data_IF_473909633881
#
_entry.id   IF_473909633881
#
_cell.length_a   1.000
_cell.length_b   1.000
_cell.length_c   1.000
_cell.angle_alpha   90.00
_cell.angle_beta   90.00
_cell.angle_gamma   90.00
#
_symmetry.space_group_name_H-M   'P 1'
#
loop_
_entity.id
_entity.type
_entity.pdbx_description
1 polymer ?
#
# COMPACT_ATOMS: atom_id res chain seq x y z
N UNK A 1 51.31 15.00 -53.15
CA UNK A 1 51.37 15.68 -52.28
C UNK A 1 49.77 16.12 -52.09
N UNK A 2 49.06 15.06 -51.29
CA UNK A 2 47.57 15.53 -50.69
C UNK A 2 47.66 15.20 -49.61
N UNK A 3 47.34 16.04 -48.59
CA UNK A 3 47.33 15.54 -47.11
C UNK A 3 45.84 15.21 -47.16
N UNK A 4 45.29 14.05 -46.34
CA UNK A 4 43.81 13.37 -46.59
C UNK A 4 43.81 13.72 -44.58
N UNK A 5 42.52 14.44 -44.61
CA UNK A 5 42.38 14.88 -43.25
C UNK A 5 41.57 14.06 -42.79
N UNK A 6 41.96 12.97 -41.96
CA UNK A 6 41.02 12.06 -41.29
C UNK A 6 39.78 12.71 -40.37
N UNK A 7 38.56 13.22 -40.98
CA UNK A 7 37.39 13.77 -39.46
C UNK A 7 37.21 12.48 -38.21
N UNK A 8 37.73 12.92 -37.81
CA UNK A 8 36.93 11.52 -36.30
C UNK A 8 35.81 11.63 -35.68
N UNK A 9 34.84 11.88 -35.79
CA UNK A 9 33.59 11.57 -35.73
C UNK A 9 33.26 11.08 -34.44
N UNK A 10 33.38 11.41 -33.24
CA UNK A 10 33.31 10.79 -32.16
C UNK A 10 31.55 10.82 -31.73
N UNK A 11 31.14 9.75 -31.96
CA UNK A 11 29.97 9.64 -31.44
C UNK A 11 29.86 9.56 -29.89
N UNK A 12 29.32 10.79 -29.36
CA UNK A 12 29.05 10.18 -27.68
C UNK A 12 28.20 9.43 -27.75
N UNK A 13 27.50 8.32 -27.38
CA UNK A 13 26.78 7.91 -27.04
C UNK A 13 25.80 7.90 -26.06
N UNK A 14 25.39 8.91 -25.61
CA UNK A 14 24.77 9.52 -24.44
C UNK A 14 23.48 8.38 -23.77
N UNK A 15 23.99 7.70 -22.94
CA UNK A 15 23.34 6.27 -21.97
C UNK A 15 22.41 7.70 -21.14
N UNK A 16 21.05 7.78 -21.73
CA UNK A 16 19.98 7.69 -21.28
C UNK A 16 19.64 7.17 -19.74
N UNK A 17 19.83 6.89 -18.86
CA UNK A 17 19.41 6.66 -17.47
C UNK A 17 17.91 6.98 -17.70
N UNK A 18 17.17 6.19 -18.40
CA UNK A 18 15.53 6.55 -17.90
C UNK A 18 15.88 5.92 -16.50
N UNK A 19 15.40 7.02 -16.04
CA UNK A 19 14.67 6.63 -14.45
C UNK A 19 12.94 6.15 -15.07
N UNK A 20 12.74 4.67 -14.96
CA UNK A 20 11.44 4.48 -14.73
C UNK A 20 10.49 5.43 -13.68
N UNK A 21 9.76 5.69 -13.57
CA UNK A 21 9.27 6.22 -12.60
C UNK A 21 8.92 5.00 -11.50
N UNK A 22 9.01 5.04 -10.10
CA UNK A 22 8.29 3.80 -9.31
C UNK A 22 6.77 4.25 -9.57
N UNK A 23 6.80 3.09 -10.45
CA UNK A 23 5.28 3.05 -10.56
C UNK A 23 5.02 1.59 -9.23
N UNK A 24 4.67 2.76 -8.41
CA UNK A 24 3.00 2.40 -7.46
C UNK A 24 2.26 3.25 -6.77
N UNK A 25 1.14 2.70 -6.41
CA UNK A 25 0.22 3.87 -6.04
C UNK A 25 0.97 4.84 -4.72
N UNK A 26 0.65 6.16 -4.85
CA UNK A 26 1.00 7.33 -4.16
C UNK A 26 0.45 7.26 -2.81
N UNK A 27 1.06 6.73 -1.80
CA UNK A 27 0.70 6.39 -0.64
C UNK A 27 1.18 8.08 0.18
N UNK A 28 1.78 9.02 -0.01
CA UNK A 28 1.88 10.20 0.28
C UNK A 28 0.72 10.70 0.45
N UNK A 29 -0.31 11.37 -0.51
CA UNK A 29 -0.95 11.86 -0.43
C UNK A 29 -2.31 11.28 1.01
N UNK A 30 -2.10 10.51 1.49
CA UNK A 30 -3.12 9.77 2.77
C UNK A 30 -2.59 10.27 3.87
N UNK A 31 -0.79 10.47 3.65
CA UNK A 31 -0.19 10.89 4.70
C UNK A 31 -0.99 11.80 6.07
N UNK A 32 -0.96 11.52 7.08
CA UNK A 32 -1.61 12.17 8.22
C UNK A 32 -2.84 13.03 7.98
N UNK A 33 -3.55 11.85 7.06
CA UNK A 33 -5.24 11.80 6.95
C UNK A 33 -5.38 10.62 7.39
N UNK A 34 -5.03 9.56 6.75
CA UNK A 34 -5.97 8.41 7.45
C UNK A 34 -4.69 7.15 7.34
N UNK A 35 -4.86 6.14 8.13
CA UNK A 35 -4.28 4.79 7.89
C UNK A 35 -4.59 3.95 6.80
N UNK A 36 -3.16 3.48 6.38
CA UNK A 36 -4.00 2.41 5.72
C UNK A 36 -3.55 0.81 5.61
N UNK A 37 -4.59 0.28 5.35
CA UNK A 37 -4.84 -1.69 5.32
C UNK A 37 -4.00 -2.21 3.86
N UNK A 38 -2.91 -2.93 3.81
CA UNK A 38 -2.89 -3.31 2.52
C UNK A 38 -2.62 -4.70 2.58
N UNK A 39 -4.23 -5.34 2.04
CA UNK A 39 -4.56 -6.33 2.01
C UNK A 39 -3.87 -7.31 0.57
N UNK A 40 -2.85 -8.08 0.53
CA UNK A 40 -2.57 -8.60 -0.80
C UNK A 40 -3.09 -9.94 -0.56
N UNK A 41 -3.51 -10.57 -1.20
CA UNK A 41 -4.46 -12.19 -1.89
C UNK A 41 -3.90 -12.29 -3.16
N UNK A 42 -4.04 -14.00 -3.25
CA UNK A 42 -3.69 -14.43 -4.65
C UNK A 42 -5.46 -13.82 -5.78
N UNK A 43 -6.34 -14.03 -4.87
CA UNK A 43 -7.75 -14.00 -5.30
C UNK A 43 -8.70 -14.10 -4.03
N UNK A 44 -9.91 -13.73 -4.56
CA UNK A 44 -10.49 -13.37 -3.23
C UNK A 44 -11.48 -14.68 -3.30
N UNK A 45 -11.33 -15.72 -3.28
CA UNK A 45 -11.85 -16.67 -2.93
C UNK A 45 -10.59 -17.19 -1.76
N UNK A 46 -9.61 -17.06 -1.24
CA UNK A 46 -8.34 -16.95 -0.67
C UNK A 46 -9.09 -17.47 1.14
N UNK A 47 -8.90 -18.54 1.54
CA UNK A 47 -9.62 -18.64 3.07
C UNK A 47 -9.33 -17.59 3.98
N UNK A 48 -8.02 -16.96 4.11
CA UNK A 48 -7.24 -15.72 4.75
C UNK A 48 -8.49 -14.60 4.35
N UNK A 49 -8.09 -14.30 3.13
CA UNK A 49 -8.89 -12.79 3.05
C UNK A 49 -10.26 -13.25 2.71
N UNK A 50 -11.38 -14.04 2.73
CA UNK A 50 -12.69 -13.98 2.64
C UNK A 50 -12.77 -13.91 4.61
N UNK A 51 -12.21 -14.23 5.50
CA UNK A 51 -12.15 -14.04 6.85
C UNK A 51 -12.29 -13.06 7.23
N UNK A 52 -11.38 -12.40 6.60
CA UNK A 52 -10.83 -11.13 6.80
C UNK A 52 -11.71 -9.94 6.13
N UNK A 53 -12.40 -9.89 4.88
CA UNK A 53 -13.16 -9.36 4.31
C UNK A 53 -14.31 -9.23 4.88
N UNK A 54 -15.19 -10.44 5.67
CA UNK A 54 -16.20 -10.50 6.20
C UNK A 54 -16.19 -10.09 7.40
N UNK A 55 -14.92 -10.05 8.55
CA UNK A 55 -14.64 -9.01 9.08
C UNK A 55 -14.98 -7.99 9.41
N UNK A 56 -14.04 -7.15 8.13
CA UNK A 56 -13.78 -5.51 8.05
C UNK A 56 -15.66 -5.42 7.37
N UNK A 57 -16.23 -6.21 6.61
CA UNK A 57 -17.59 -5.70 6.53
C UNK A 57 -18.85 -5.46 8.11
N UNK A 58 -18.17 -6.31 8.81
CA UNK A 58 -19.32 -6.32 10.40
C UNK A 58 -18.96 -5.60 11.32
N UNK A 59 -18.15 -4.94 10.44
CA UNK A 59 -17.13 -4.01 11.62
C UNK A 59 -16.83 -2.41 10.99
N UNK A 60 -17.39 -2.26 9.43
CA UNK A 60 -17.27 -0.92 9.16
C UNK A 60 -17.18 0.12 10.05
N UNK A 61 -18.18 0.51 10.88
CA UNK A 61 -18.02 1.62 11.61
C UNK A 61 -16.63 2.08 12.45
N UNK A 62 -16.04 0.36 12.63
CA UNK A 62 -14.77 0.83 13.43
C UNK A 62 -13.52 1.35 12.88
N UNK A 63 -13.59 0.64 11.52
CA UNK A 63 -12.71 0.89 10.09
C UNK A 63 -12.51 2.49 9.59
N UNK A 64 -14.26 3.00 9.86
CA UNK A 64 -13.95 4.55 9.49
C UNK A 64 -13.56 5.54 10.54
N UNK A 65 -13.91 4.67 12.17
CA UNK A 65 -13.74 5.40 12.98
C UNK A 65 -12.15 6.04 13.23
N UNK A 66 -11.07 4.83 12.74
CA UNK A 66 -9.84 4.95 12.96
C UNK A 66 -9.17 5.77 11.44
N UNK A 67 -10.19 6.41 10.65
CA UNK A 67 -9.57 6.44 9.51
C UNK A 67 -8.77 5.58 8.62
N UNK A 68 -9.00 4.16 8.54
CA UNK A 68 -8.40 3.47 8.10
C UNK A 68 -9.06 3.00 6.52
N UNK A 69 -8.41 3.25 5.52
CA UNK A 69 -8.52 3.48 3.89
C UNK A 69 -7.82 2.00 3.90
N UNK A 70 -8.88 0.30 3.07
CA UNK A 70 -8.64 -0.89 2.97
C UNK A 70 -7.99 -0.76 1.45
N UNK A 71 -6.90 -1.19 0.86
CA UNK A 71 -6.51 -1.56 -0.10
C UNK A 71 -6.67 -2.84 -0.25
N UNK A 72 -7.41 -3.41 -1.38
CA UNK A 72 -7.32 -4.84 -1.79
C UNK A 72 -6.47 -5.20 -3.00
N UNK A 73 -5.70 -6.09 -2.92
CA UNK A 73 -4.22 -5.85 -3.69
C UNK A 73 -4.42 -7.41 -4.44
N UNK A 74 -4.74 -7.82 -5.61
CA UNK A 74 -4.77 -9.17 -6.13
C UNK A 74 -4.22 -9.69 -7.36
N UNK A 75 -3.74 -10.84 -7.18
CA UNK A 75 -2.95 -11.34 -8.26
C UNK A 75 -3.92 -11.47 -9.77
N UNK A 76 -5.04 -12.18 -9.28
CA UNK A 76 -5.40 -12.73 -10.13
C UNK A 76 -7.06 -11.24 -11.10
N UNK A 77 -7.30 -10.85 -10.36
CA UNK A 77 -8.34 -10.09 -10.57
C UNK A 77 -8.24 -8.51 -9.58
N UNK A 78 -9.39 -7.92 -10.45
CA UNK A 78 -8.66 -6.21 -10.23
C UNK A 78 -8.70 -5.60 -8.74
N UNK A 79 -7.91 -5.48 -8.04
CA UNK A 79 -7.70 -4.55 -7.17
C UNK A 79 -8.70 -3.04 -7.03
N UNK A 80 -8.42 -2.96 -5.83
CA UNK A 80 -10.06 -1.83 -5.09
C UNK A 80 -8.78 -1.09 -4.11
N UNK A 81 -9.06 -0.14 -3.85
CA UNK A 81 -8.73 0.91 -2.86
C UNK A 81 -10.97 1.13 -2.10
N UNK A 82 -10.85 0.59 -1.56
CA UNK A 82 -12.66 0.30 -0.84
C UNK A 82 -13.56 -0.09 -1.98
N UNK A 83 -13.94 1.32 -2.48
CA UNK A 83 -14.99 0.63 -3.61
C UNK A 83 -13.79 0.79 -5.00
N UNK A 84 -13.22 1.96 -5.13
CA UNK A 84 -12.81 2.48 -6.54
C UNK A 84 -11.72 1.66 -6.92
N UNK A 85 -11.63 1.18 -8.09
CA UNK A 85 -10.58 0.61 -8.79
C UNK A 85 -8.90 1.07 -8.85
N UNK A 86 -8.02 -0.24 -8.84
CA UNK A 86 -6.57 0.38 -8.11
C UNK A 86 -5.88 -0.09 -9.61
N UNK A 87 -5.37 0.88 -10.33
CA UNK A 87 -5.07 -0.01 -11.60
C UNK A 87 -3.76 -0.89 -11.49
N UNK A 88 -3.47 -1.58 -12.35
CA UNK A 88 -2.76 -3.00 -12.35
C UNK A 88 -1.43 -2.88 -11.73
N UNK A 89 -0.93 -1.68 -12.95
CA UNK A 89 0.20 -1.13 -12.47
C UNK A 89 1.13 -0.70 -10.90
N UNK A 90 0.19 0.16 -10.48
CA UNK A 90 -0.16 0.73 -8.88
C UNK A 90 -0.18 -0.42 -8.25
N UNK A 91 -1.30 -1.89 -8.23
CA UNK A 91 -0.89 -2.89 -7.42
C UNK A 91 0.13 -3.71 -7.68
N UNK A 92 0.88 -4.17 -8.62
CA UNK A 92 2.20 -4.55 -8.87
C UNK A 92 3.45 -3.56 -8.26
N UNK A 93 2.93 -2.44 -8.73
CA UNK A 93 4.01 -2.05 -7.57
C UNK A 93 4.12 -1.47 -6.07
N UNK A 94 2.85 -1.84 -5.62
CA UNK A 94 2.83 -2.04 -4.36
C UNK A 94 3.05 -3.20 -3.39
N UNK A 95 3.02 -4.30 -4.44
CA UNK A 95 4.08 -5.71 -4.30
C UNK A 95 5.08 -5.39 -4.60
N UNK A 96 5.57 -5.02 -5.30
CA UNK A 96 7.45 -5.17 -4.68
C UNK A 96 7.57 -3.97 -4.11
N UNK A 97 7.34 -2.72 -4.09
CA UNK A 97 7.52 -2.14 -2.78
C UNK A 97 7.56 -2.49 -1.47
N UNK A 98 6.60 -3.84 -1.31
CA UNK A 98 6.92 -4.30 -0.34
C UNK A 98 6.97 -5.33 0.20
N UNK A 99 7.42 -6.11 -0.89
CA UNK A 99 8.19 -7.47 -1.14
C UNK A 99 7.42 -8.31 -0.72
N UNK A 100 6.00 -8.18 -1.31
CA UNK A 100 5.14 -9.50 -0.62
C UNK A 100 5.16 -10.94 -1.67
N UNK A 101 4.91 -12.13 -0.93
CA UNK A 101 5.53 -13.32 -1.99
C UNK A 101 4.08 -13.63 -2.74
N UNK A 102 4.36 -13.73 -3.96
CA UNK A 102 3.07 -14.61 -4.56
C UNK A 102 2.10 -16.06 -3.83
N UNK A 103 1.20 -15.73 -3.93
CA UNK A 103 0.01 -16.97 -3.37
C UNK A 103 -0.48 -16.86 -1.72
N UNK A 104 -0.14 -16.05 -1.30
CA UNK A 104 -0.52 -15.84 0.19
C UNK A 104 -0.92 -14.70 0.92
N UNK A 105 -1.80 -14.47 1.64
CA UNK A 105 -2.09 -13.37 2.56
C UNK A 105 -1.51 -13.09 3.39
N UNK A 106 -1.05 -11.37 3.00
CA UNK A 106 -0.15 -10.39 3.53
C UNK A 106 -0.90 -9.12 3.59
N UNK A 107 -0.91 -9.08 5.22
CA UNK A 107 -1.25 -7.51 5.64
C UNK A 107 -0.62 -6.77 6.55
N UNK A 108 -0.72 -5.70 5.78
CA UNK A 108 0.70 -4.73 6.13
C UNK A 108 -0.80 -3.40 6.50
N UNK A 109 -0.13 -2.77 7.49
CA UNK A 109 -0.89 -1.50 8.59
C UNK A 109 0.34 -0.39 8.05
N UNK A 110 -0.18 0.74 7.82
CA UNK A 110 0.68 1.48 7.74
C UNK A 110 -0.47 2.99 8.26
N UNK A 111 0.92 3.80 9.39
CA UNK A 111 -0.12 4.66 10.16
C UNK A 111 0.66 5.70 9.54
N UNK A 112 -0.49 6.75 9.98
CA UNK A 112 -0.87 8.24 9.46
C UNK A 112 0.76 9.13 8.93
N UNK A 113 1.92 8.77 9.97
CA UNK A 113 3.26 8.69 9.56
C UNK A 113 3.81 8.47 8.09
N UNK A 114 3.17 7.27 7.67
CA UNK A 114 3.22 6.78 6.68
C UNK A 114 4.25 5.59 6.66
N UNK A 115 4.86 5.35 7.88
CA UNK A 115 5.43 4.12 8.30
C UNK A 115 4.67 3.13 8.36
N UNK A 116 4.98 1.69 8.39
CA UNK A 116 4.66 0.36 8.56
C UNK A 116 4.46 0.27 10.05
N UNK A 117 3.21 -0.30 10.64
CA UNK A 117 3.29 -0.74 11.45
C UNK A 117 3.22 -1.87 12.16
N UNK A 118 2.45 -2.95 11.01
CA UNK A 118 2.39 -4.43 11.57
C UNK A 118 2.39 -5.09 10.11
N UNK A 119 2.89 -6.14 9.96
CA UNK A 119 2.42 -7.13 8.90
C UNK A 119 1.89 -8.60 9.52
N UNK A 120 1.07 -8.72 8.58
CA UNK A 120 0.64 -10.22 9.39
C UNK A 120 0.71 -11.07 7.93
N UNK A 121 1.29 -12.23 8.19
CA UNK A 121 0.79 -13.55 6.83
C UNK A 121 -0.33 -14.71 7.33
N UNK A 122 -0.55 -14.80 6.28
CA UNK A 122 -1.61 -16.18 5.87
C UNK A 122 -2.67 -15.91 7.06
N UNK A 123 -2.80 -15.33 7.79
CA UNK A 123 -4.00 -15.11 8.36
C UNK A 123 -3.91 -13.62 9.37
N UNK A 124 -4.87 -13.07 8.82
CA UNK A 124 -5.49 -11.70 9.76
C UNK A 124 -6.03 -11.38 11.01
N UNK A 125 -5.80 -10.70 12.08
CA UNK A 125 -6.28 -10.63 13.20
C UNK A 125 -6.82 -9.09 12.90
N UNK A 126 -7.69 -9.03 12.91
CA UNK A 126 -8.82 -7.45 12.62
C UNK A 126 -8.52 -7.05 14.30
N UNK A 127 -8.52 -7.18 15.27
CA UNK A 127 -8.41 -6.85 16.60
C UNK A 127 -7.42 -6.50 17.21
N UNK A 128 -5.94 -7.70 16.61
CA UNK A 128 -4.98 -7.23 17.25
C UNK A 128 -4.54 -5.73 16.12
N UNK A 129 -5.13 -5.82 14.97
CA UNK A 129 -4.82 -4.67 14.45
C UNK A 129 -5.51 -3.23 14.71
N UNK A 130 -6.79 -3.02 15.39
CA UNK A 130 -7.03 -2.13 16.00
C UNK A 130 -6.56 -1.55 16.95
N UNK A 131 -6.60 -2.87 17.77
CA UNK A 131 -5.83 -2.91 19.45
C UNK A 131 -4.63 -1.78 19.52
N UNK A 132 -4.03 -2.03 18.21
CA UNK A 132 -2.67 -1.59 17.70
C UNK A 132 -2.52 -0.14 17.34
N UNK A 133 -3.55 0.26 16.75
CA UNK A 133 -4.32 1.83 16.40
C UNK A 133 -4.47 2.27 17.36
N UNK A 134 -5.34 1.68 18.17
CA UNK A 134 -5.90 2.35 19.45
C UNK A 134 -5.03 3.02 20.21
N UNK A 135 -3.51 2.32 20.45
CA UNK A 135 -2.72 2.53 21.19
C UNK A 135 -1.96 3.71 20.79
N UNK A 136 -1.67 4.10 19.56
CA UNK A 136 -1.19 5.25 18.48
C UNK A 136 -1.01 6.32 19.28
N UNK A 137 -0.57 7.07 19.72
CA UNK A 137 -0.21 8.29 20.17
C UNK A 137 -1.40 9.29 19.83
N UNK A 138 -1.19 9.58 18.29
CA UNK A 138 -1.91 10.10 17.26
C UNK A 138 -3.70 9.81 17.39
N UNK A 139 -3.83 8.31 17.25
CA UNK A 139 -4.88 8.04 18.56
C UNK A 139 -5.65 8.23 19.22
N UNK A 140 -5.05 8.20 19.80
CA UNK A 140 -5.39 8.71 21.82
C UNK A 140 -5.63 10.15 21.43
N UNK A 141 -5.20 10.76 21.03
CA UNK A 141 -5.60 12.37 20.81
C UNK A 141 -7.16 12.87 19.99
N UNK A 142 -7.25 11.68 18.75
CA UNK A 142 -8.25 11.48 18.20
C UNK A 142 -9.60 11.12 19.55
N UNK A 143 -9.20 10.17 20.13
CA UNK A 143 -10.46 9.39 20.88
C UNK A 143 -10.72 11.02 22.07
N UNK A 144 -9.60 11.56 22.50
CA UNK A 144 -9.79 12.63 23.37
C UNK A 144 -10.60 13.47 22.88
N UNK A 145 -10.72 14.26 21.57
CA UNK A 145 -11.08 15.14 21.11
C UNK A 145 -12.58 14.59 20.80
N UNK A 146 -12.63 13.27 20.63
CA UNK A 146 -13.88 12.91 19.72
C UNK A 146 -14.75 13.04 21.10
N UNK A 147 -14.35 12.64 22.16
CA UNK A 147 -15.05 12.61 23.50
C UNK A 147 -15.58 14.10 24.49
N UNK A 148 -14.86 14.83 23.64
CA UNK A 148 -15.59 16.20 23.79
C UNK A 148 -14.24 16.68 25.17
N UNK A 149 -13.16 15.89 25.77
CA UNK A 149 -12.38 15.87 27.13
C UNK A 149 -11.37 17.00 26.72
N UNK A 150 -11.43 17.96 27.33
CA UNK A 150 -10.44 19.02 27.24
C UNK A 150 -8.99 18.90 27.28
#
# INVERSE_FOLDING_TARGET
MNTLLKHFVSLATGILLALSPAWGADLTKYRWKNRLMLVFSAHTSEAGYVALNQSLKQRLSEVQDRDLIVFRIFEEVPSRITEQALPPEEAQGLRRRFNVKSGQLTVILIGKDGGVKMVQERRADIQAIFDLIDSMPMRQREMQEGAGIP
#
